data_IF_946113722973
#
_entry.id   IF_946113722973
#
_cell.length_a   1.000
_cell.length_b   1.000
_cell.length_c   1.000
_cell.angle_alpha   90.00
_cell.angle_beta   90.00
_cell.angle_gamma   90.00
#
_symmetry.space_group_name_H-M   'P 1'
#
loop_
_entity.id
_entity.type
_entity.pdbx_description
1 polymer ?
#
# COMPACT_ATOMS: atom_id res chain seq x y z
N UNK A 1 2.53 9.94 15.55
CA UNK A 1 3.01 9.68 15.16
C UNK A 1 3.62 9.34 14.45
N UNK A 2 4.78 8.60 14.56
CA UNK A 2 5.18 8.23 13.27
C UNK A 2 5.13 7.57 12.32
N UNK A 3 5.26 7.62 11.08
CA UNK A 3 5.03 6.67 10.26
C UNK A 3 6.01 5.56 9.98
N UNK A 4 6.99 5.61 10.92
CA UNK A 4 8.68 4.89 10.22
C UNK A 4 9.08 4.80 8.67
N UNK A 5 8.83 5.52 8.22
CA UNK A 5 9.23 6.09 6.96
C UNK A 5 8.39 5.50 5.93
N UNK A 6 7.22 5.38 6.10
CA UNK A 6 5.77 5.04 5.13
C UNK A 6 4.92 6.42 4.66
N UNK A 7 5.23 6.96 3.54
CA UNK A 7 4.54 8.05 3.04
C UNK A 7 3.04 8.08 3.69
N UNK A 8 2.75 9.40 4.17
CA UNK A 8 1.37 9.77 4.21
C UNK A 8 0.72 9.35 3.39
N UNK A 9 -0.46 8.50 3.52
CA UNK A 9 -1.98 8.44 2.99
C UNK A 9 -1.77 7.17 2.61
N UNK A 10 -0.68 6.12 2.96
CA UNK A 10 -0.88 4.87 2.84
C UNK A 10 -1.42 3.88 3.38
N UNK A 11 -1.66 3.97 4.33
CA UNK A 11 -2.27 3.51 5.66
C UNK A 11 -3.95 3.89 5.06
N UNK A 12 -4.61 5.40 5.17
CA UNK A 12 -5.51 5.88 4.89
C UNK A 12 -6.07 5.13 3.20
N UNK A 13 -4.79 5.19 2.19
CA UNK A 13 -5.46 4.61 0.96
C UNK A 13 -5.91 3.40 1.33
N UNK A 14 -5.38 2.55 2.23
CA UNK A 14 -5.70 0.38 1.92
C UNK A 14 -7.26 1.41 2.15
N UNK A 15 -7.01 2.09 3.71
CA UNK A 15 -8.17 1.61 4.48
C UNK A 15 -9.57 1.73 3.72
N UNK A 16 -9.49 2.99 2.37
CA UNK A 16 -10.43 3.30 1.56
C UNK A 16 -10.87 2.52 0.70
N UNK A 17 -9.83 1.58 0.40
CA UNK A 17 -9.95 0.59 -0.60
C UNK A 17 -10.06 -0.70 -0.19
N UNK A 18 -11.16 -1.45 0.63
CA UNK A 18 -11.39 -2.41 1.01
C UNK A 18 -10.53 -3.87 0.29
N UNK A 19 -10.56 -3.66 -1.07
CA UNK A 19 -10.09 -4.94 -2.09
C UNK A 19 -8.57 -5.26 -1.49
N UNK A 20 -8.07 -3.99 -1.56
CA UNK A 20 -6.87 -3.59 -1.20
C UNK A 20 -5.89 -3.94 -0.11
N UNK A 21 -7.48 -3.66 0.89
CA UNK A 21 -6.73 -3.98 2.46
C UNK A 21 -6.39 -5.60 2.52
N UNK A 22 -7.95 -5.82 2.17
CA UNK A 22 -7.68 -7.23 1.79
C UNK A 22 -6.77 -8.02 1.26
N UNK A 23 -6.44 -7.93 0.32
CA UNK A 23 -5.21 -8.70 -0.62
C UNK A 23 -4.23 -8.08 0.20
N UNK A 24 -3.99 -7.07 0.90
CA UNK A 24 -2.79 -6.84 2.03
C UNK A 24 -2.59 -7.98 2.98
N UNK A 25 -3.46 -7.70 3.99
CA UNK A 25 -3.61 -8.54 5.00
C UNK A 25 -3.18 -9.98 4.30
N UNK A 26 -3.98 -10.51 3.34
CA UNK A 26 -3.64 -11.98 2.83
C UNK A 26 -1.80 -12.29 2.41
N UNK A 27 -1.21 -11.52 2.27
CA UNK A 27 -0.03 -11.31 1.77
C UNK A 27 1.26 -11.87 2.92
N UNK A 28 2.43 -12.64 2.32
CA UNK A 28 2.85 -12.92 3.53
C UNK A 28 3.90 -12.47 3.99
N UNK A 29 4.79 -12.44 4.46
CA UNK A 29 5.62 -11.12 5.48
C UNK A 29 6.33 -10.61 4.14
N UNK A 30 7.14 -11.78 2.98
CA UNK A 30 7.83 -11.45 2.31
C UNK A 30 7.17 -9.89 1.50
N UNK A 31 6.05 -10.90 0.66
CA UNK A 31 5.18 -10.12 -0.14
C UNK A 31 5.12 -8.42 0.56
N UNK A 32 4.30 -8.33 1.81
CA UNK A 32 4.54 -6.99 2.31
C UNK A 32 5.57 -6.66 2.45
N UNK A 33 6.99 -6.63 2.74
CA UNK A 33 7.81 -5.89 2.72
C UNK A 33 8.09 -5.26 1.65
N UNK A 34 7.91 -6.21 -0.01
CA UNK A 34 8.12 -5.37 -0.94
C UNK A 34 7.00 -4.52 -1.27
N UNK A 35 5.85 -4.58 -1.15
CA UNK A 35 4.69 -3.92 -1.03
C UNK A 35 5.04 -2.51 -0.17
N UNK A 36 5.63 -2.40 0.74
CA UNK A 36 5.96 -1.34 1.99
C UNK A 36 6.95 -0.43 1.21
N UNK A 37 8.24 -1.20 0.32
CA UNK A 37 9.34 -0.25 -0.37
C UNK A 37 8.80 0.16 -1.94
N UNK A 38 7.79 -0.46 -2.11
CA UNK A 38 7.76 -0.03 -3.28
C UNK A 38 6.76 1.93 -2.67
N UNK A 39 6.17 1.25 -2.11
CA UNK A 39 5.29 2.26 -1.24
C UNK A 39 6.43 3.68 -0.83
N UNK A 40 7.08 3.27 -0.17
CA UNK A 40 7.86 4.01 0.33
C UNK A 40 8.89 5.06 -1.11
N UNK A 41 9.02 4.44 -2.23
CA UNK A 41 9.43 5.61 -3.18
C UNK A 41 8.67 5.96 -4.08
N UNK A 42 7.05 6.04 -3.66
CA UNK A 42 5.96 6.89 -4.49
C UNK A 42 6.53 8.38 -4.42
N UNK A 43 6.06 9.04 -5.55
CA UNK A 43 6.82 10.28 -5.21
C UNK A 43 5.61 11.04 -4.81
N UNK A 44 4.53 10.78 -5.34
CA UNK A 44 3.30 11.47 -5.51
C UNK A 44 1.97 10.87 -5.31
N UNK A 45 0.50 11.43 -5.07
CA UNK A 45 -0.66 11.28 -4.63
C UNK A 45 -1.01 10.21 -5.49
N UNK A 46 -0.92 10.60 -6.81
CA UNK A 46 -0.98 9.95 -7.92
C UNK A 46 -0.87 8.36 -7.76
N UNK A 47 0.74 8.55 -7.39
CA UNK A 47 1.52 6.77 -7.47
C UNK A 47 0.99 6.04 -6.31
N UNK A 48 0.54 6.54 -5.36
CA UNK A 48 0.14 5.98 -4.33
C UNK A 48 -0.92 5.25 -4.52
N UNK A 49 -1.90 6.21 -5.27
CA UNK A 49 -3.48 5.75 -5.41
C UNK A 49 -3.06 4.65 -6.40
N UNK A 50 -2.40 4.48 -7.54
CA UNK A 50 -2.29 3.56 -8.13
C UNK A 50 -1.34 2.42 -7.92
N UNK A 51 -0.46 2.59 -6.83
CA UNK A 51 -0.33 1.22 -6.19
C UNK A 51 -1.12 0.72 -5.09
N UNK A 52 -1.70 1.12 -4.38
CA UNK A 52 -3.51 0.71 -4.19
C UNK A 52 -4.22 0.10 -5.13
N UNK A 53 -4.76 0.58 -6.11
CA UNK A 53 -5.38 -0.22 -7.19
C UNK A 53 -4.63 -1.36 -7.43
N UNK A 54 -3.25 -1.34 -8.02
CA UNK A 54 -2.73 -2.58 -8.48
C UNK A 54 -2.57 -3.36 -6.74
N UNK A 55 -3.07 -3.51 -5.88
CA UNK A 55 -2.81 -4.21 -5.14
C UNK A 55 -4.56 -5.02 -5.04
N UNK A 56 -5.08 -4.22 -5.13
CA UNK A 56 -6.93 -4.73 -5.12
C UNK A 56 -6.91 -5.17 -6.87
N UNK A 57 -5.93 -5.28 -7.39
CA UNK A 57 -6.26 -6.06 -8.44
C UNK A 57 -5.54 -7.48 -8.44
N UNK A 58 -5.10 -7.56 -7.71
CA UNK A 58 -4.05 -8.55 -7.40
C UNK A 58 -5.35 -10.19 -7.36
N UNK A 59 -5.65 -10.31 -7.12
CA UNK A 59 -6.46 -11.41 -7.51
C UNK A 59 -6.54 -12.71 -7.98
#
# INVERSE_FOLDING_TARGET
MQEDGLPIGWGFGLAMNEDAMNHFSTMTDAEKKQVIEVARNVASKQEMQDLVQDIAKLS
#
